data_IF_634064032510
#
_entry.id   IF_634064032510
#
_cell.length_a   1.000
_cell.length_b   1.000
_cell.length_c   1.000
_cell.angle_alpha   90.00
_cell.angle_beta   90.00
_cell.angle_gamma   90.00
#
_symmetry.space_group_name_H-M   'P 1'
#
loop_
_entity.id
_entity.type
_entity.pdbx_description
1 polymer ?
#
# COMPACT_ATOMS: atom_id res chain seq x y z
N UNK A 1 8.47 20.69 -21.92
CA UNK A 1 8.22 20.15 -21.23
C UNK A 1 8.50 18.85 -21.01
N UNK A 2 9.29 18.71 -20.30
CA UNK A 2 10.10 16.74 -19.93
C UNK A 2 10.28 16.65 -18.73
N UNK A 3 9.54 16.41 -17.65
CA UNK A 3 9.54 15.82 -16.12
C UNK A 3 9.97 14.12 -16.51
N UNK A 4 11.45 14.14 -16.34
CA UNK A 4 12.06 13.17 -15.87
C UNK A 4 11.11 11.97 -15.18
N UNK A 5 10.33 11.51 -15.58
CA UNK A 5 9.80 10.58 -15.53
C UNK A 5 10.90 9.09 -14.89
N UNK A 6 11.64 9.34 -13.84
CA UNK A 6 12.76 8.33 -13.37
C UNK A 6 11.28 6.93 -12.41
N UNK A 7 10.29 7.78 -11.80
CA UNK A 7 9.43 6.81 -11.15
C UNK A 7 8.05 7.18 -11.83
N UNK A 8 7.36 5.83 -12.02
CA UNK A 8 6.54 5.72 -12.20
C UNK A 8 5.20 6.26 -11.36
N UNK A 9 4.00 6.50 -11.92
CA UNK A 9 3.44 7.61 -10.60
C UNK A 9 2.19 6.07 -10.22
N UNK A 10 1.83 6.57 -9.01
CA UNK A 10 1.20 6.07 -7.68
C UNK A 10 0.26 5.77 -8.94
N UNK A 11 -0.75 4.18 -8.34
CA UNK A 11 -2.03 4.00 -9.03
C UNK A 11 -2.96 4.37 -8.07
N UNK A 12 -4.05 3.77 -8.61
CA UNK A 12 -5.29 4.32 -7.14
C UNK A 12 -5.49 3.19 -6.35
N UNK A 13 -5.09 1.95 -7.11
CA UNK A 13 -5.09 0.46 -6.23
C UNK A 13 -4.01 -0.05 -6.37
N UNK A 14 -2.71 -0.35 -5.41
CA UNK A 14 -1.57 -1.03 -4.70
C UNK A 14 -1.79 -2.36 -4.24
N UNK A 15 -0.58 -3.41 -4.34
CA UNK A 15 -0.88 -4.27 -3.59
C UNK A 15 0.75 -5.15 -3.85
N UNK A 16 1.55 -5.28 -2.50
CA UNK A 16 2.63 -5.65 -2.19
C UNK A 16 2.95 -7.32 -2.65
N UNK A 17 1.57 -7.92 -2.56
CA UNK A 17 1.57 -9.47 -3.13
C UNK A 17 1.62 -9.97 -4.95
N UNK A 18 2.84 -10.08 -4.68
CA UNK A 18 3.11 -10.58 -6.19
C UNK A 18 1.92 -11.56 -6.75
N UNK A 19 1.15 -12.23 -6.00
CA UNK A 19 -0.01 -12.59 -6.60
C UNK A 19 -1.74 -11.79 -6.73
N UNK A 20 -1.74 -10.88 -6.64
CA UNK A 20 -2.38 -9.51 -6.52
C UNK A 20 -2.42 -9.18 -8.10
N UNK A 21 -3.65 -8.88 -8.95
CA UNK A 21 -3.45 -8.16 -10.19
C UNK A 21 -3.22 -6.78 -10.28
N UNK A 22 -3.01 -6.21 -8.30
CA UNK A 22 -2.76 -4.63 -8.81
C UNK A 22 -1.21 -4.44 -7.87
N UNK A 23 -0.37 -5.61 -8.17
CA UNK A 23 1.17 -5.72 -7.68
C UNK A 23 2.05 -5.08 -9.04
N UNK A 24 2.41 -3.99 -8.87
CA UNK A 24 3.28 -3.34 -9.57
C UNK A 24 4.44 -2.75 -9.02
N UNK A 25 5.10 -4.27 -9.98
CA UNK A 25 6.76 -3.79 -9.32
C UNK A 25 7.82 -3.11 -9.24
N UNK A 26 7.41 -2.34 -10.76
CA UNK A 26 8.24 -1.08 -10.64
C UNK A 26 8.01 0.43 -9.87
N UNK A 27 7.12 -0.33 -8.95
CA UNK A 27 7.20 1.34 -7.69
C UNK A 27 7.32 0.70 -6.89
N UNK A 28 7.71 -0.39 -6.42
CA UNK A 28 8.23 -1.22 -5.26
C UNK A 28 10.00 -1.36 -5.59
N UNK A 29 10.41 -0.79 -6.43
CA UNK A 29 11.75 -0.31 -6.76
C UNK A 29 12.01 0.75 -6.42
N UNK A 30 11.08 2.01 -5.79
CA UNK A 30 11.15 3.10 -5.18
C UNK A 30 10.55 2.90 -3.69
N UNK A 31 11.32 3.69 -3.09
CA UNK A 31 10.53 3.71 -1.56
C UNK A 31 9.02 4.25 -1.55
N UNK A 32 7.95 3.69 -0.98
CA UNK A 32 6.60 3.93 -0.95
C UNK A 32 6.24 4.15 0.61
N UNK A 33 5.46 5.34 0.55
CA UNK A 33 4.95 5.71 1.97
C UNK A 33 3.47 6.07 2.06
N UNK A 34 2.72 5.25 2.84
CA UNK A 34 1.13 5.60 2.85
C UNK A 34 0.81 6.44 4.04
N UNK A 35 -0.13 7.45 4.12
CA UNK A 35 -0.40 8.27 4.82
C UNK A 35 -1.79 8.10 5.02
N UNK A 36 -2.31 7.30 6.36
CA UNK A 36 -3.23 6.73 6.39
C UNK A 36 -3.91 7.68 7.94
N UNK A 37 -5.16 8.67 7.63
CA UNK A 37 -5.72 9.25 8.31
C UNK A 37 -4.63 10.57 9.03
N UNK A 38 -3.86 11.08 8.35
CA UNK A 38 -2.54 11.87 8.63
C UNK A 38 -1.55 11.32 8.89
N UNK A 39 -1.44 9.98 9.13
CA UNK A 39 -0.32 9.18 10.34
C UNK A 39 0.55 8.44 9.08
N UNK A 40 1.99 8.68 8.77
CA UNK A 40 2.74 7.61 8.41
C UNK A 40 2.40 6.14 8.73
N UNK A 41 2.42 5.70 7.80
CA UNK A 41 2.48 4.13 7.91
C UNK A 41 3.18 3.04 6.63
N UNK A 42 4.13 2.26 7.07
CA UNK A 42 4.67 1.70 6.50
C UNK A 42 4.75 -0.04 6.35
N UNK A 43 3.52 -0.15 7.33
CA UNK A 43 3.00 -1.62 7.23
C UNK A 43 1.87 -2.17 6.42
N UNK A 44 1.97 -1.36 5.16
CA UNK A 44 0.64 -1.30 4.45
C UNK A 44 0.96 -2.39 3.53
N UNK A 45 0.24 -3.54 3.43
CA UNK A 45 1.01 -4.11 2.61
C UNK A 45 -0.22 -3.89 0.87
N UNK A 46 -1.66 -3.34 0.80
CA UNK A 46 -2.77 -2.87 0.03
C UNK A 46 -3.02 -1.80 0.39
N UNK A 47 -3.53 -0.90 -0.89
CA UNK A 47 -4.32 0.05 -0.57
C UNK A 47 -5.26 0.43 -1.79
N UNK A 48 -6.43 0.90 -1.09
CA UNK A 48 -7.21 2.05 -2.38
C UNK A 48 -7.46 3.05 -1.99
N UNK A 49 -6.60 4.07 -2.86
CA UNK A 49 -7.41 5.54 -2.72
C UNK A 49 -8.63 6.35 -2.71
N UNK A 50 -9.36 5.46 -4.10
CA UNK A 50 -10.83 5.92 -4.20
C UNK A 50 -11.64 5.35 -3.50
N UNK A 51 -11.65 3.88 -3.31
CA UNK A 51 -12.70 3.64 -1.87
C UNK A 51 -12.22 3.87 -0.23
N UNK A 52 -11.24 4.46 -0.09
CA UNK A 52 -10.56 4.89 1.10
C UNK A 52 -10.34 3.77 1.94
N UNK A 53 -9.21 2.86 1.82
CA UNK A 53 -8.73 2.12 2.68
C UNK A 53 -7.49 1.42 2.45
N UNK A 54 -6.85 1.14 3.86
CA UNK A 54 -5.38 0.16 3.75
C UNK A 54 -5.64 -1.29 4.63
N UNK A 55 -5.01 -2.23 3.82
CA UNK A 55 -5.05 -3.14 4.48
C UNK A 55 -3.67 -3.53 4.61
N UNK A 56 -3.36 -3.86 6.51
CA UNK A 56 -2.66 -3.93 7.43
C UNK A 56 -2.65 -4.96 8.04
N UNK A 57 -1.57 -5.60 8.28
CA UNK A 57 -1.71 -6.65 9.76
C UNK A 57 -1.83 -6.05 11.18
N UNK A 58 -3.06 -7.36 11.54
CA UNK A 58 -3.91 -6.92 12.84
C UNK A 58 -2.48 -7.29 14.19
N UNK A 59 -1.89 -6.25 13.89
CA UNK A 59 -0.53 -6.45 15.25
C UNK A 59 0.14 -8.03 15.40
N UNK A 60 0.63 -8.56 16.48
CA UNK A 60 0.72 -9.75 16.38
C UNK A 60 0.18 -11.05 16.02
N UNK A 61 -1.44 -10.60 15.75
CA UNK A 61 -2.28 -11.73 15.54
C UNK A 61 -2.09 -12.95 14.04
N UNK A 62 -1.71 -14.00 14.16
CA UNK A 62 -1.48 -14.65 13.22
C UNK A 62 -2.70 -15.50 13.05
N UNK A 63 -2.89 -16.02 11.89
CA UNK A 63 -4.22 -16.55 11.42
C UNK A 63 -4.40 -18.24 11.86
N UNK A 64 -5.05 -19.62 11.43
CA UNK A 64 -4.86 -20.71 11.35
C UNK A 64 -3.81 -21.34 10.92
N UNK A 65 -2.77 -20.94 9.41
CA UNK A 65 -2.24 -21.20 9.11
C UNK A 65 -0.97 -20.52 9.42
N UNK A 66 -0.34 -19.84 10.99
CA UNK A 66 0.76 -19.34 11.03
C UNK A 66 0.65 -17.98 10.33
N UNK A 67 -0.30 -17.40 9.44
CA UNK A 67 0.14 -16.03 8.78
C UNK A 67 -0.36 -14.82 9.16
N UNK A 68 0.15 -13.78 8.97
CA UNK A 68 -0.30 -12.52 9.53
C UNK A 68 -2.05 -11.94 9.18
N UNK A 69 -2.22 -11.62 10.03
CA UNK A 69 -3.89 -11.58 10.11
C UNK A 69 -4.25 -10.23 9.23
N UNK A 70 -4.56 -10.17 8.43
CA UNK A 70 -4.67 -8.69 7.54
C UNK A 70 -5.89 -8.63 8.12
N UNK A 71 -6.04 -7.55 8.29
CA UNK A 71 -6.90 -6.18 8.18
C UNK A 71 -7.71 -5.01 7.77
N UNK A 72 -8.62 -4.47 7.02
CA UNK A 72 -8.71 -3.48 5.91
C UNK A 72 -9.24 -2.50 7.01
N UNK A 73 -8.82 -1.19 7.07
CA UNK A 73 -8.77 0.07 7.66
C UNK A 73 -9.26 1.07 7.08
N UNK A 74 -10.69 1.95 7.14
CA UNK A 74 -11.19 2.47 6.30
C UNK A 74 -10.68 3.94 6.38
N UNK A 75 -10.68 4.78 5.69
CA UNK A 75 -10.18 6.22 6.20
C UNK A 75 -9.68 6.86 4.80
N UNK A 76 -8.93 8.03 5.43
CA UNK A 76 -8.21 8.96 4.15
C UNK A 76 -7.28 7.78 3.71
N UNK A 77 -6.48 7.80 2.32
CA UNK A 77 -5.23 7.35 2.00
C UNK A 77 -5.15 8.45 0.86
N UNK A 78 -3.41 8.31 1.39
CA UNK A 78 -2.55 9.43 0.25
C UNK A 78 -1.14 8.51 0.34
N UNK A 79 -0.94 8.45 -1.06
CA UNK A 79 0.19 7.43 -1.49
C UNK A 79 1.48 8.73 -1.85
N UNK A 80 2.48 8.33 -1.11
CA UNK A 80 3.48 9.17 -1.94
C UNK A 80 4.88 8.45 -2.40
N UNK A 81 5.97 9.02 -2.69
CA UNK A 81 7.47 8.35 -2.76
C UNK A 81 7.99 9.38 -1.94
N UNK A 82 8.71 8.24 -1.11
CA UNK A 82 9.83 8.63 0.13
C UNK A 82 10.92 8.98 -0.16
#
# INVERSE_FOLDING_TARGET
MSENTERPPLPDHLSADPRSPHHVKEIFEHDVGILFNGKERTDVEEYCISEGWVRVPAGKTLDRKGQPLMIKLKGKVEAFYK
#
